data_IF_414750298530
#
_entry.id   IF_414750298530
#
_cell.length_a   1.000
_cell.length_b   1.000
_cell.length_c   1.000
_cell.angle_alpha   90.00
_cell.angle_beta   90.00
_cell.angle_gamma   90.00
#
_symmetry.space_group_name_H-M   'P 1'
#
loop_
_entity.id
_entity.type
_entity.pdbx_description
1 polymer ?
#
# COMPACT_ATOMS: atom_id res chain seq x y z
N UNK A 1 12.95 -15.15 -11.20
CA UNK A 1 11.06 -14.62 -11.02
C UNK A 1 11.26 -14.72 -9.31
N UNK A 2 10.37 -13.69 -9.08
CA UNK A 2 10.00 -13.97 -6.96
C UNK A 2 9.18 -15.06 -6.75
N UNK A 3 9.27 -15.67 -5.64
CA UNK A 3 8.32 -16.23 -5.24
C UNK A 3 7.04 -15.80 -4.63
N UNK A 4 7.56 -14.87 -3.57
CA UNK A 4 6.03 -13.80 -3.05
C UNK A 4 6.52 -12.53 -3.42
N UNK A 5 5.66 -11.74 -3.63
CA UNK A 5 5.26 -10.25 -3.80
C UNK A 5 4.34 -9.87 -2.82
N UNK A 6 4.81 -9.11 -1.95
CA UNK A 6 3.47 -7.94 -1.32
C UNK A 6 3.30 -6.85 -2.01
N UNK A 7 2.72 -6.19 -1.44
CA UNK A 7 1.65 -5.03 -2.20
C UNK A 7 1.47 -4.06 -1.34
N UNK A 8 1.32 -2.52 -1.41
CA UNK A 8 0.58 -1.97 -0.96
C UNK A 8 -0.85 -1.85 -1.46
N UNK A 9 -1.63 -1.01 -0.75
CA UNK A 9 -3.16 -1.03 -1.06
C UNK A 9 -3.37 0.32 -1.48
N UNK A 10 -3.08 1.73 -0.98
CA UNK A 10 -3.95 2.56 -1.11
C UNK A 10 -2.97 3.18 -2.41
N UNK A 11 -3.53 3.79 -3.80
CA UNK A 11 -2.99 4.40 -5.11
C UNK A 11 -1.97 3.18 -5.17
N UNK A 12 -1.63 2.12 -4.39
CA UNK A 12 -0.83 0.77 -5.63
C UNK A 12 -1.62 0.13 -6.20
N UNK A 13 -2.60 -0.93 -5.76
CA UNK A 13 -3.48 -2.09 -6.43
C UNK A 13 -4.53 -1.57 -6.83
N UNK A 14 -5.37 -0.03 -6.03
CA UNK A 14 -6.74 0.74 -5.66
C UNK A 14 -6.47 2.03 -6.03
N UNK A 15 -7.49 2.13 -6.36
CA UNK A 15 -7.47 4.06 -6.30
C UNK A 15 -8.66 4.25 -5.40
N UNK A 16 -8.33 4.86 -4.16
CA UNK A 16 -8.96 5.00 -2.99
C UNK A 16 -8.77 6.35 -2.59
N UNK A 17 -8.31 7.15 -3.00
CA UNK A 17 -7.71 8.77 -2.50
C UNK A 17 -9.41 9.20 -2.66
N UNK A 18 -10.39 8.92 -3.35
CA UNK A 18 -11.46 9.82 -3.80
C UNK A 18 -12.25 9.53 -2.95
N UNK A 19 -12.58 7.96 -2.29
CA UNK A 19 -12.99 7.53 -0.99
C UNK A 19 -12.82 8.03 0.24
N UNK A 20 -11.79 8.03 0.35
CA UNK A 20 -10.48 8.69 1.67
C UNK A 20 -11.21 10.05 1.66
N UNK A 21 -10.62 11.04 0.87
CA UNK A 21 -11.34 12.68 0.86
C UNK A 21 -12.52 12.89 1.12
N UNK A 22 -14.05 12.12 0.70
CA UNK A 22 -15.15 12.08 0.83
C UNK A 22 -15.44 12.19 2.34
N UNK A 23 -15.17 10.74 2.62
CA UNK A 23 -15.16 10.44 4.15
C UNK A 23 -14.32 11.39 5.45
N UNK A 24 -13.97 11.73 4.70
CA UNK A 24 -12.77 12.58 5.77
C UNK A 24 -13.23 14.52 5.85
N UNK A 25 -14.39 14.24 4.65
CA UNK A 25 -14.76 15.72 4.48
C UNK A 25 -16.14 15.85 5.07
N UNK A 26 -16.61 14.50 5.25
CA UNK A 26 -18.10 14.90 5.85
C UNK A 26 -17.46 14.80 7.25
N UNK A 27 -16.48 14.49 7.98
CA UNK A 27 -16.61 14.20 9.30
C UNK A 27 -16.57 15.62 9.87
N UNK A 28 -15.26 16.17 8.68
CA UNK A 28 -14.80 17.81 9.36
C UNK A 28 -15.79 18.42 9.70
N UNK A 29 -16.44 18.00 8.36
CA UNK A 29 -17.85 19.03 8.02
C UNK A 29 -18.79 19.30 9.59
N UNK A 30 -19.09 17.83 9.89
CA UNK A 30 -19.99 17.36 11.24
C UNK A 30 -19.14 17.61 12.09
N UNK A 31 -17.73 17.57 12.46
CA UNK A 31 -17.12 18.17 13.31
C UNK A 31 -16.96 20.11 13.85
N UNK A 32 -17.30 20.73 12.64
CA UNK A 32 -17.36 21.75 12.41
C UNK A 32 -15.49 22.54 12.69
N UNK A 33 -14.76 21.62 11.58
CA UNK A 33 -13.12 21.67 10.84
C UNK A 33 -13.47 22.12 9.91
N UNK A 34 -12.29 22.71 9.61
CA UNK A 34 -11.80 23.80 7.81
C UNK A 34 -11.94 21.99 7.30
N UNK A 35 -11.93 22.41 5.82
CA UNK A 35 -12.39 20.89 5.14
C UNK A 35 -10.75 20.84 4.75
N UNK A 36 -10.64 19.47 4.41
CA UNK A 36 -9.47 18.60 4.17
C UNK A 36 -8.60 19.17 2.92
N UNK A 37 -7.97 19.80 3.10
CA UNK A 37 -6.94 20.39 1.58
C UNK A 37 -5.35 19.54 2.15
N UNK A 38 -6.05 18.29 1.10
CA UNK A 38 -4.85 17.54 0.63
C UNK A 38 -3.67 18.11 0.12
N UNK A 39 -3.29 19.17 -0.54
CA UNK A 39 -1.97 20.15 -0.96
C UNK A 39 -1.51 20.80 0.31
N UNK A 40 -2.05 21.21 1.39
CA UNK A 40 -1.79 21.66 2.77
C UNK A 40 -2.04 20.41 3.60
N UNK A 41 -0.87 19.40 3.76
CA UNK A 41 -0.50 18.14 5.09
C UNK A 41 -0.05 19.07 6.23
N UNK A 42 -0.62 20.45 6.36
CA UNK A 42 -0.07 20.75 7.99
C UNK A 42 -0.85 20.28 9.03
N UNK A 43 -1.60 18.74 9.03
CA UNK A 43 -2.38 18.28 9.95
C UNK A 43 -1.92 16.71 9.82
N UNK A 44 -1.50 16.46 8.70
CA UNK A 44 -0.86 15.37 8.13
C UNK A 44 0.40 14.44 8.52
N UNK A 45 1.02 13.73 9.41
CA UNK A 45 2.37 13.43 9.78
C UNK A 45 2.07 12.18 8.77
N UNK A 46 2.98 12.12 7.49
CA UNK A 46 2.94 11.17 6.15
C UNK A 46 3.15 9.47 6.61
N UNK A 47 4.26 9.72 7.93
CA UNK A 47 4.81 8.48 8.24
C UNK A 47 4.13 7.56 9.34
N UNK A 48 2.99 8.49 9.78
CA UNK A 48 1.38 7.79 10.24
C UNK A 48 0.58 7.18 9.65
N UNK A 49 -0.38 6.62 9.89
CA UNK A 49 -1.64 6.00 9.42
C UNK A 49 -2.45 7.07 9.64
N UNK A 50 -3.72 7.13 9.12
CA UNK A 50 -4.91 7.86 8.99
C UNK A 50 -5.31 7.74 10.34
N UNK A 51 -5.65 6.69 11.31
CA UNK A 51 -5.71 6.34 12.44
C UNK A 51 -5.07 7.50 13.14
N UNK A 52 -3.77 7.67 13.06
CA UNK A 52 -2.36 8.00 14.42
C UNK A 52 -2.77 9.70 13.83
N UNK A 53 -3.50 10.05 12.81
CA UNK A 53 -3.29 11.36 12.79
C UNK A 53 -4.73 12.05 12.72
N UNK A 54 -5.89 11.35 13.50
CA UNK A 54 -7.00 11.80 14.23
C UNK A 54 -6.86 12.50 15.07
N UNK A 55 -6.20 12.46 16.10
CA UNK A 55 -5.98 13.32 17.49
C UNK A 55 -5.26 14.63 16.54
N UNK A 56 -4.99 14.82 15.66
CA UNK A 56 -4.11 16.27 15.15
C UNK A 56 -5.29 17.13 14.24
N UNK A 57 -6.91 16.13 13.95
CA UNK A 57 -7.81 17.17 13.24
C UNK A 57 -8.53 17.10 14.21
N UNK A 58 -9.00 16.22 15.52
CA UNK A 58 -10.18 16.19 16.12
C UNK A 58 -9.82 16.53 17.89
N UNK A 59 -8.55 16.23 18.20
CA UNK A 59 -8.03 16.13 19.57
C UNK A 59 -8.65 15.47 20.58
N UNK A 60 -9.53 15.77 21.31
CA UNK A 60 -10.54 14.59 22.56
C UNK A 60 -11.42 14.21 22.14
N UNK A 61 -12.03 14.53 20.46
CA UNK A 61 -13.06 14.02 20.18
C UNK A 61 -12.63 12.29 18.90
N UNK A 62 -10.71 12.24 19.06
CA UNK A 62 -10.39 11.85 17.82
C UNK A 62 -10.79 10.64 17.71
N UNK A 63 -11.29 10.05 18.70
CA UNK A 63 -11.82 8.44 18.88
C UNK A 63 -13.41 8.16 18.40
N UNK A 64 -14.18 9.00 18.84
CA UNK A 64 -14.68 8.99 18.07
C UNK A 64 -15.43 9.38 16.93
N UNK A 65 -14.59 10.32 16.42
CA UNK A 65 -14.52 11.10 14.93
C UNK A 65 -14.39 9.91 13.98
N UNK A 66 -13.46 9.08 14.41
CA UNK A 66 -12.58 8.23 13.50
C UNK A 66 -13.49 6.44 13.84
N UNK A 67 -13.97 6.43 14.56
CA UNK A 67 -15.57 5.36 14.50
C UNK A 67 -16.54 5.61 13.71
N UNK A 68 -17.15 6.91 13.38
CA UNK A 68 -17.70 7.66 12.78
C UNK A 68 -17.44 7.96 11.29
N UNK A 69 -16.17 7.79 11.25
CA UNK A 69 -15.45 7.96 9.87
C UNK A 69 -15.86 6.84 9.29
N UNK A 70 -15.20 5.93 10.19
CA UNK A 70 -15.28 4.32 9.28
C UNK A 70 -16.59 3.60 9.28
N UNK A 71 -17.83 4.21 9.68
CA UNK A 71 -18.95 4.02 9.66
C UNK A 71 -19.51 4.57 8.13
N UNK A 72 -18.95 6.19 8.29
CA UNK A 72 -19.76 6.88 7.12
C UNK A 72 -18.83 6.03 5.87
N UNK A 73 -17.68 5.74 5.69
CA UNK A 73 -16.92 4.73 4.88
C UNK A 73 -17.22 3.78 4.93
N UNK A 74 -17.88 3.02 5.42
CA UNK A 74 -18.54 1.21 5.30
C UNK A 74 -19.58 1.76 4.11
N UNK A 75 -20.37 2.39 4.91
CA UNK A 75 -21.53 3.12 4.49
C UNK A 75 -21.99 3.27 3.03
N UNK A 76 -21.09 4.10 2.60
CA UNK A 76 -21.01 5.39 1.22
C UNK A 76 -19.96 5.60 0.52
N UNK A 77 -18.43 5.23 0.99
CA UNK A 77 -17.82 5.27 0.27
C UNK A 77 -16.86 4.38 -0.40
N UNK A 78 -16.69 3.08 0.49
CA UNK A 78 -15.62 1.96 0.14
C UNK A 78 -16.05 1.47 -1.37
N UNK A 79 -17.37 1.58 -2.23
CA UNK A 79 -17.98 1.13 -3.21
C UNK A 79 -17.04 1.87 -4.72
N UNK A 80 -16.84 3.36 -3.92
CA UNK A 80 -15.97 3.73 -5.29
C UNK A 80 -15.06 3.46 -5.46
N UNK A 81 -14.14 3.31 -4.66
CA UNK A 81 -12.78 2.15 -4.80
C UNK A 81 -12.49 1.56 -6.01
N UNK A 82 -11.63 1.61 -6.83
CA UNK A 82 -11.65 1.02 -8.03
C UNK A 82 -10.00 0.30 -8.56
N UNK A 83 -9.75 -0.94 -8.99
CA UNK A 83 -8.67 -1.23 -9.03
C UNK A 83 -7.66 -0.19 -10.25
N UNK A 84 -6.56 -0.49 -9.46
CA UNK A 84 -5.50 0.35 -10.27
C UNK A 84 -4.97 -0.17 -11.70
N UNK A 85 -4.93 0.80 -12.84
CA UNK A 85 -4.81 0.42 -14.05
C UNK A 85 -3.76 -0.85 -14.55
N UNK A 86 -4.39 -2.04 -15.10
CA UNK A 86 -3.88 -3.56 -15.18
C UNK A 86 -3.32 -4.51 -13.63
N UNK A 87 -3.73 -3.68 -12.66
CA UNK A 87 -3.78 -4.20 -11.65
C UNK A 87 -4.23 -6.04 -11.35
N UNK A 88 -5.51 -5.78 -12.01
CA UNK A 88 -6.29 -7.33 -11.82
C UNK A 88 -5.34 -8.10 -13.16
N UNK A 89 -4.71 -7.56 -14.09
CA UNK A 89 -4.15 -8.44 -14.81
C UNK A 89 -2.96 -9.09 -14.12
N UNK A 90 -1.68 -8.30 -13.75
CA UNK A 90 -1.18 -8.27 -13.30
C UNK A 90 -1.40 -9.64 -12.00
N UNK A 91 -2.23 -9.21 -11.38
CA UNK A 91 -2.42 -10.13 -10.25
C UNK A 91 -2.93 -11.87 -10.47
N UNK A 92 -3.78 -11.93 -11.94
CA UNK A 92 -3.81 -13.17 -12.37
C UNK A 92 -2.24 -13.60 -12.94
N UNK A 93 -1.80 -12.63 -14.05
CA UNK A 93 -0.14 -13.06 -14.25
C UNK A 93 0.82 -14.04 -13.15
N UNK A 94 0.54 -13.10 -11.39
CA UNK A 94 0.98 -13.66 -10.71
C UNK A 94 0.41 -15.06 -10.46
N UNK A 95 -0.96 -14.98 -10.49
CA UNK A 95 -1.38 -16.40 -9.71
C UNK A 95 -1.05 -17.81 -10.85
N UNK A 96 -0.71 -17.32 -12.21
CA UNK A 96 -0.84 -18.15 -13.00
C UNK A 96 0.63 -18.83 -13.00
N UNK A 97 1.63 -17.49 -12.56
CA UNK A 97 3.30 -18.27 -12.32
C UNK A 97 3.26 -19.11 -11.46
N UNK A 98 2.48 -18.71 -10.23
CA UNK A 98 2.60 -19.73 -8.97
C UNK A 98 3.45 -18.79 -8.05
N UNK A 99 3.46 -17.38 -8.08
CA UNK A 99 3.82 -16.22 -7.30
C UNK A 99 3.33 -15.87 -6.26
N UNK A 100 3.35 -16.22 -5.09
CA UNK A 100 2.45 -16.08 -3.94
C UNK A 100 2.05 -14.43 -3.57
N UNK A 101 0.85 -14.28 -3.50
CA UNK A 101 0.48 -12.27 -3.18
C UNK A 101 0.22 -12.37 -1.89
N UNK A 102 0.50 -11.59 -1.38
CA UNK A 102 0.53 -10.61 0.16
C UNK A 102 -0.20 -9.22 -0.21
N UNK A 103 -0.88 -8.79 0.78
CA UNK A 103 -1.30 -7.10 0.99
C UNK A 103 -0.35 -6.79 2.22
N UNK A 104 0.09 -5.55 2.50
CA UNK A 104 0.41 -5.14 3.60
C UNK A 104 0.21 -3.51 3.82
N UNK A 105 -0.58 -3.07 4.27
CA UNK A 105 -0.72 -1.72 4.38
C UNK A 105 -1.23 -0.73 5.79
N UNK A 106 -1.11 0.17 5.38
CA UNK A 106 -1.40 0.87 6.96
C UNK A 106 -3.04 1.48 7.35
N UNK A 107 -3.56 0.66 6.32
CA UNK A 107 -5.08 0.86 5.69
C UNK A 107 -5.61 0.31 7.30
N UNK A 108 -6.76 1.22 7.71
CA UNK A 108 -7.47 0.20 8.67
C UNK A 108 -8.16 -0.90 8.02
N UNK A 109 -7.54 -2.35 9.05
CA UNK A 109 -8.03 -4.06 8.63
C UNK A 109 -9.16 -3.81 8.28
N UNK A 110 -10.21 -3.35 8.76
CA UNK A 110 -11.55 -3.64 8.55
C UNK A 110 -12.26 -3.46 6.79
N UNK A 111 -11.37 -1.88 7.00
CA UNK A 111 -11.77 -1.09 5.18
C UNK A 111 -11.11 -1.85 4.45
N UNK A 112 -9.87 -2.30 4.35
CA UNK A 112 -8.92 -3.30 3.53
C UNK A 112 -9.67 -4.48 3.30
N UNK A 113 -10.04 -4.66 3.88
CA UNK A 113 -10.60 -6.61 3.31
C UNK A 113 -11.84 -6.12 2.53
N UNK A 114 -12.82 -5.11 3.06
CA UNK A 114 -14.10 -4.81 2.36
C UNK A 114 -13.37 -4.17 0.82
N UNK A 115 -12.89 -3.60 0.70
CA UNK A 115 -12.36 -3.06 -0.57
C UNK A 115 -11.46 -4.15 -1.43
N UNK A 116 -10.86 -4.87 -0.95
CA UNK A 116 -9.69 -6.34 -1.64
C UNK A 116 -11.55 -7.02 -2.15
N UNK A 117 -12.29 -7.57 -1.14
CA UNK A 117 -13.53 -8.19 -1.68
C UNK A 117 -14.08 -7.51 -2.99
N UNK A 118 -14.09 -6.15 -3.06
CA UNK A 118 -14.81 -5.52 -3.52
C UNK A 118 -14.05 -5.33 -4.60
N UNK A 119 -12.76 -5.06 -5.02
CA UNK A 119 -11.74 -5.26 -5.99
C UNK A 119 -11.95 -6.41 -7.21
N UNK A 120 -11.14 -7.18 -6.03
CA UNK A 120 -10.35 -8.35 -6.27
C UNK A 120 -11.19 -9.48 -5.94
N UNK A 121 -12.79 -9.79 -5.76
CA UNK A 121 -13.25 -10.79 -5.21
C UNK A 121 -13.42 -12.30 -5.83
N UNK A 122 -12.01 -12.58 -7.27
CA UNK A 122 -11.58 -13.91 -7.84
C UNK A 122 -9.74 -14.11 -7.74
N UNK A 123 -9.43 -13.18 -7.07
CA UNK A 123 -7.84 -12.70 -6.79
C UNK A 123 -7.48 -13.62 -5.55
N UNK A 124 -6.61 -14.88 -5.32
CA UNK A 124 -6.39 -15.44 -3.88
C UNK A 124 -4.86 -14.51 -3.49
N UNK A 125 -5.31 -13.99 -2.07
CA UNK A 125 -3.75 -13.63 -1.44
C UNK A 125 -3.57 -14.56 -0.54
N UNK A 126 -2.34 -14.64 -0.07
CA UNK A 126 -1.76 -15.76 1.35
C UNK A 126 -2.57 -14.44 2.62
N UNK A 127 -2.35 -13.57 2.28
CA UNK A 127 -2.23 -13.05 3.58
C UNK A 127 -2.67 -11.31 3.27
N UNK A 128 -3.79 -10.51 3.75
CA UNK A 128 -3.61 -9.16 3.57
C UNK A 128 -3.55 -8.92 5.57
N UNK A 129 -2.72 -8.04 5.60
CA UNK A 129 -2.26 -7.23 6.71
C UNK A 129 -2.74 -5.75 6.45
N UNK A 130 -3.63 -5.50 7.40
CA UNK A 130 -3.72 -4.01 7.50
C UNK A 130 -3.35 -3.40 9.14
N UNK A 131 -3.29 -2.18 9.16
CA UNK A 131 -3.12 -1.61 10.52
C UNK A 131 -3.71 -2.62 11.91
N UNK A 132 -2.29 -2.55 12.45
CA UNK A 132 -2.41 -3.61 13.85
C UNK A 132 -2.16 -5.24 13.56
N UNK A 133 -2.06 -5.44 12.82
CA UNK A 133 -1.54 -6.92 12.18
C UNK A 133 -0.45 -6.92 12.34
N UNK A 134 0.68 -6.03 12.50
CA UNK A 134 1.87 -6.47 12.59
C UNK A 134 1.91 -5.28 14.01
N UNK A 135 3.04 -5.58 14.68
CA UNK A 135 3.73 -4.80 16.08
C UNK A 135 3.62 -3.39 15.41
N UNK A 136 4.65 -3.01 14.30
CA UNK A 136 5.24 -2.17 13.74
C UNK A 136 4.21 -1.58 12.33
N UNK A 137 3.86 -0.25 11.86
CA UNK A 137 3.39 0.22 10.45
C UNK A 137 4.57 -0.15 9.63
N UNK A 138 4.21 -0.20 8.38
CA UNK A 138 5.71 0.57 7.82
C UNK A 138 5.84 1.91 7.72
N UNK A 139 7.02 2.53 7.91
CA UNK A 139 8.14 1.89 7.04
C UNK A 139 9.15 0.79 8.12
N UNK A 140 8.53 0.52 9.00
CA UNK A 140 9.02 -0.53 9.89
C UNK A 140 8.86 -2.27 8.97
N UNK A 141 9.98 -2.91 9.29
CA UNK A 141 9.88 -4.24 8.61
C UNK A 141 9.13 -5.45 9.18
N UNK A 142 8.34 -5.17 10.24
CA UNK A 142 7.01 -6.08 11.05
C UNK A 142 6.02 -6.56 9.74
N UNK A 143 5.35 -5.57 9.30
CA UNK A 143 4.70 -6.46 8.54
C UNK A 143 4.76 -7.27 6.80
N UNK A 144 6.68 -7.31 6.42
CA UNK A 144 7.16 -7.89 5.71
C UNK A 144 7.16 -9.31 6.63
N UNK A 145 7.91 -9.30 7.66
CA UNK A 145 7.93 -10.51 8.45
C UNK A 145 6.99 -11.11 8.98
N UNK A 146 5.78 -10.61 9.53
CA UNK A 146 4.23 -11.14 9.80
C UNK A 146 3.30 -11.73 8.54
N UNK A 147 4.06 -11.16 7.46
CA UNK A 147 3.83 -11.80 5.97
C UNK A 147 4.01 -12.93 5.93
N UNK A 148 5.44 -13.17 5.79
CA UNK A 148 6.10 -14.56 4.97
C UNK A 148 6.15 -15.38 6.25
N UNK A 149 6.02 -15.08 7.88
CA UNK A 149 6.22 -15.85 8.66
C UNK A 149 5.71 -17.82 8.84
N UNK A 150 5.10 -17.65 7.55
CA UNK A 150 5.15 -19.48 7.20
C UNK A 150 5.74 -19.64 5.88
N UNK A 151 6.63 -19.25 5.51
CA UNK A 151 7.46 -19.96 4.01
C UNK A 151 8.47 -20.24 4.29
N UNK A 152 8.88 -21.42 3.39
CA UNK A 152 9.17 -22.40 3.69
C UNK A 152 11.31 -21.92 2.79
N UNK A 153 10.99 -20.75 2.29
CA UNK A 153 12.59 -20.59 1.87
C UNK A 153 13.22 -19.43 2.37
N UNK A 154 14.23 -19.35 1.75
CA UNK A 154 14.84 -18.07 2.39
C UNK A 154 14.39 -17.02 2.06
N UNK A 155 14.55 -15.63 2.98
CA UNK A 155 13.73 -14.62 2.46
C UNK A 155 14.90 -13.83 2.06
N UNK A 156 14.90 -12.92 1.01
CA UNK A 156 15.71 -12.22 0.13
C UNK A 156 14.91 -11.45 -1.16
N UNK A 157 16.08 -10.63 -1.65
CA UNK A 157 15.44 -9.54 -2.70
C UNK A 157 15.41 -10.41 -4.13
N UNK A 158 16.32 -11.75 -4.04
CA UNK A 158 16.10 -12.46 -5.57
C UNK A 158 14.86 -12.98 -5.57
N UNK A 159 14.01 -13.18 -4.69
CA UNK A 159 13.13 -13.88 -4.72
C UNK A 159 11.74 -13.36 -3.82
N UNK A 160 11.80 -12.32 -3.20
CA UNK A 160 10.52 -11.34 -2.52
C UNK A 160 10.71 -10.10 -2.54
N UNK A 161 9.75 -9.36 -3.34
CA UNK A 161 9.96 -7.71 -3.93
C UNK A 161 8.61 -7.65 -2.68
N UNK A 162 8.51 -6.21 -2.55
CA UNK A 162 7.35 -5.45 -1.95
C UNK A 162 7.22 -3.93 -2.97
N UNK A 163 5.87 -3.78 -3.37
CA UNK A 163 5.69 -2.63 -4.39
C UNK A 163 4.69 -2.28 -3.90
N UNK A 164 5.01 -0.63 -3.53
CA UNK A 164 4.16 0.25 -3.09
C UNK A 164 4.31 1.76 -4.22
N UNK A 165 4.02 2.57 -3.74
CA UNK A 165 3.86 3.70 -4.34
C UNK A 165 4.15 4.84 -3.68
N UNK A 166 4.85 4.83 -2.52
CA UNK A 166 5.56 5.69 -1.37
C UNK A 166 6.65 5.26 -0.90
N UNK A 167 7.74 6.33 -0.44
CA UNK A 167 8.31 6.27 0.40
C UNK A 167 9.06 5.24 1.60
N UNK A 168 7.12 5.18 2.29
CA UNK A 168 7.01 4.63 3.53
C UNK A 168 6.94 2.64 2.69
N UNK A 169 6.70 2.53 1.82
CA UNK A 169 6.95 1.18 1.00
C UNK A 169 8.60 0.57 0.63
N UNK A 170 9.14 1.71 0.28
CA UNK A 170 10.15 1.47 -0.10
C UNK A 170 11.24 1.54 0.76
N UNK A 171 11.20 2.32 2.22
CA UNK A 171 11.95 1.84 3.07
C UNK A 171 11.57 0.61 3.83
N UNK A 172 10.21 0.51 4.21
CA UNK A 172 9.83 -1.27 4.40
C UNK A 172 10.62 -2.24 3.59
N UNK A 173 10.98 -2.03 2.39
CA UNK A 173 11.71 -2.87 1.83
C UNK A 173 13.10 -2.95 2.05
N UNK A 174 13.78 -2.46 1.76
CA UNK A 174 14.87 -2.32 2.26
C UNK A 174 14.87 -2.73 3.71
N UNK A 175 14.06 -2.52 5.37
CA UNK A 175 14.14 -2.83 6.06
C UNK A 175 14.18 -4.14 6.43
N UNK A 176 13.25 -4.49 5.61
CA UNK A 176 12.97 -6.19 5.71
C UNK A 176 13.95 -6.93 4.76
N UNK A 177 14.99 -6.43 4.00
CA UNK A 177 16.40 -6.63 3.45
C UNK A 177 15.47 -7.72 2.21
N UNK A 178 14.37 -7.12 1.48
CA UNK A 178 13.84 -7.46 0.45
C UNK A 178 13.69 -6.16 -0.73
N UNK A 179 13.38 -6.88 -2.17
CA UNK A 179 13.38 -5.78 -3.15
C UNK A 179 12.48 -4.77 -2.98
N UNK A 180 13.00 -3.77 -3.12
CA UNK A 180 11.88 -2.40 -3.23
C UNK A 180 11.33 -2.05 -4.52
N UNK A 181 10.09 -2.12 -4.82
CA UNK A 181 9.88 -1.51 -6.18
C UNK A 181 8.59 -0.47 -6.04
N UNK A 182 8.97 0.55 -6.84
CA UNK A 182 8.37 1.95 -6.62
C UNK A 182 7.44 2.04 -7.99
N UNK A 183 6.41 1.89 -7.50
CA UNK A 183 5.06 2.43 -9.02
C UNK A 183 4.42 3.70 -9.22
N UNK A 184 5.02 3.97 -10.17
CA UNK A 184 4.58 5.78 -10.66
C UNK A 184 5.62 6.19 -10.38
N UNK A 185 6.19 6.27 -11.49
CA UNK A 185 7.29 7.63 -11.66
C UNK A 185 7.31 8.87 -11.44
N UNK A 186 6.33 9.60 -11.85
CA UNK A 186 6.56 11.13 -11.38
C UNK A 186 6.25 11.51 -9.60
N UNK A 187 5.84 10.53 -8.76
CA UNK A 187 5.25 11.52 -7.57
C UNK A 187 7.15 11.55 -6.42
N UNK A 188 8.10 11.16 -6.59
CA UNK A 188 9.57 10.98 -6.21
C UNK A 188 10.74 11.56 -7.28
N UNK A 189 10.37 11.79 -8.08
CA UNK A 189 11.75 12.32 -8.93
C UNK A 189 12.01 13.87 -8.47
N UNK A 190 11.52 14.73 -7.69
CA UNK A 190 11.82 16.23 -7.72
C UNK A 190 12.40 16.40 -6.25
N UNK A 191 12.10 15.42 -5.55
CA UNK A 191 12.88 14.65 -3.97
C UNK A 191 14.50 15.01 -4.23
N UNK A 192 15.20 13.87 -5.09
CA UNK A 192 16.40 12.80 -4.84
C UNK A 192 16.10 11.98 -4.96
N UNK A 193 15.22 11.50 -3.81
CA UNK A 193 15.15 10.07 -3.35
C UNK A 193 15.52 8.65 -4.13
N UNK A 194 14.55 8.91 -4.97
CA UNK A 194 14.46 8.08 -6.30
C UNK A 194 16.10 7.97 -6.78
N UNK A 195 17.15 9.17 -7.05
CA UNK A 195 18.11 9.29 -7.97
C UNK A 195 19.17 8.27 -6.58
N UNK A 196 19.02 8.76 -5.60
CA UNK A 196 19.71 8.09 -4.56
C UNK A 196 19.76 6.49 -4.56
N UNK A 197 18.65 6.29 -4.51
CA UNK A 197 17.81 4.91 -4.29
C UNK A 197 18.69 3.95 -5.60
N UNK A 198 17.94 4.51 -7.20
CA UNK A 198 18.68 3.95 -7.88
C UNK A 198 20.36 3.37 -8.10
N UNK A 199 21.11 4.66 -7.58
CA UNK A 199 22.14 4.22 -7.76
C UNK A 199 22.93 3.76 -6.32
N UNK A 200 21.97 2.68 -5.57
CA UNK A 200 22.59 2.11 -4.51
C UNK A 200 22.70 0.71 -4.16
N UNK A 201 23.93 0.32 -3.59
CA UNK A 201 24.15 -1.46 -3.75
C UNK A 201 22.65 -2.15 -3.72
N UNK A 202 21.52 -1.56 -3.13
CA UNK A 202 20.30 -2.06 -3.00
C UNK A 202 19.53 -1.36 -4.41
N UNK A 203 19.39 -1.60 -5.85
CA UNK A 203 18.79 -0.67 -6.29
C UNK A 203 17.16 -0.41 -6.03
N UNK A 204 16.74 0.60 -6.18
CA UNK A 204 15.66 0.77 -6.17
C UNK A 204 14.94 0.43 -7.47
N UNK A 205 13.76 -0.56 -8.08
CA UNK A 205 13.61 -0.83 -9.13
C UNK A 205 11.78 0.37 -9.01
N UNK A 206 11.90 0.81 -10.53
CA UNK A 206 10.64 2.15 -10.74
C UNK A 206 10.13 1.74 -12.29
N UNK A 207 9.09 1.76 -11.94
CA UNK A 207 7.85 1.40 -13.16
C UNK A 207 6.63 2.18 -13.04
N UNK A 208 6.57 2.31 -14.50
CA UNK A 208 5.45 3.36 -14.42
C UNK A 208 3.94 2.62 -14.20
N UNK A 209 4.00 2.08 -14.15
CA UNK A 209 2.41 0.44 -14.33
C UNK A 209 2.50 -0.99 -13.74
N UNK A 210 1.77 -1.48 -13.57
CA UNK A 210 1.85 -2.85 -13.48
C UNK A 210 2.11 -3.80 -15.02
N UNK A 211 1.75 -2.93 -16.14
CA UNK A 211 2.53 -3.48 -17.35
C UNK A 211 3.60 -3.67 -17.62
N UNK A 212 4.56 -2.75 -17.02
CA UNK A 212 6.12 -3.22 -16.82
C UNK A 212 6.68 -3.71 -16.39
N UNK A 213 5.82 -3.90 -15.10
CA UNK A 213 6.59 -4.83 -14.28
C UNK A 213 6.38 -6.57 -14.97
N UNK A 214 4.91 -6.88 -15.35
CA UNK A 214 4.88 -7.80 -15.90
C UNK A 214 5.93 -8.45 -17.14
N UNK A 215 6.11 -7.42 -17.78
CA UNK A 215 7.38 -6.98 -19.06
C UNK A 215 8.55 -7.61 -18.72
N UNK A 216 9.12 -6.97 -17.20
CA UNK A 216 10.36 -6.99 -16.57
C UNK A 216 10.31 -8.38 -16.05
N UNK A 217 9.27 -9.07 -15.52
CA UNK A 217 9.38 -10.45 -15.28
C UNK A 217 9.36 -11.17 -16.29
N UNK A 218 8.74 -11.23 -17.62
CA UNK A 218 8.99 -12.17 -18.34
C UNK A 218 9.98 -12.33 -19.04
N UNK A 219 10.50 -11.13 -19.20
CA UNK A 219 12.41 -11.04 -19.86
C UNK A 219 13.05 -11.24 -19.17
N UNK A 220 13.07 -11.35 -17.87
CA UNK A 220 13.95 -12.10 -16.66
C UNK A 220 13.64 -13.35 -17.03
N UNK A 221 12.82 -14.34 -16.73
CA UNK A 221 12.14 -15.39 -17.00
C UNK A 221 13.06 -16.46 -17.83
N UNK A 222 13.72 -15.89 -19.32
CA UNK A 222 14.44 -16.24 -20.18
C UNK A 222 15.70 -17.21 -19.79
N UNK A 223 16.51 -16.35 -18.39
CA UNK A 223 17.76 -16.52 -18.02
C UNK A 223 17.83 -17.71 -16.79
N UNK A 224 16.83 -18.18 -16.62
CA UNK A 224 16.98 -19.20 -15.33
C UNK A 224 16.45 -20.62 -16.29
#
# INVERSE_FOLDING_TARGET
MPKAILLDWDDTLAHTRNSVVEAMEYILKKYNKEPWDITKVKYRDTKKSLKENFPNFFGEDANRAYSEYLKYYIEYAYNKVTPMENATDFLKFCNKNKIDLYIISNKEKSLLLKEVEFCFPNISFRKILGNGDAPLNKPNPDPVFVALDDVTYEVNRDNVWLIGDTKQDTECAYNAEVQPILLGKGKFMEDGYVKDKINSALPLLVFDGFSDIIDYIKVNKQWI
#
